data_IF_783207087169
#
_entry.id   IF_783207087169
#
_cell.length_a   1.000
_cell.length_b   1.000
_cell.length_c   1.000
_cell.angle_alpha   90.00
_cell.angle_beta   90.00
_cell.angle_gamma   90.00
#
_symmetry.space_group_name_H-M   'P 1'
#
loop_
_entity.id
_entity.type
_entity.pdbx_description
1 polymer ?
#
# COMPACT_ATOMS: atom_id res chain seq x y z
N UNK A 1 18.81 1.23 12.23
CA UNK A 1 17.42 0.64 11.74
C UNK A 1 15.83 1.84 11.91
N UNK A 2 15.71 2.08 11.10
CA UNK A 2 14.36 2.91 11.08
C UNK A 2 13.12 2.23 11.68
N UNK A 3 12.59 2.93 12.73
CA UNK A 3 10.69 2.00 13.31
C UNK A 3 10.43 2.96 12.05
N UNK A 4 9.39 1.97 12.28
CA UNK A 4 7.83 1.86 11.00
C UNK A 4 7.49 3.69 11.42
N UNK A 5 7.51 4.34 12.45
CA UNK A 5 7.02 5.78 12.46
C UNK A 5 7.73 6.54 11.36
N UNK A 6 9.44 6.10 11.35
CA UNK A 6 9.90 6.96 10.86
C UNK A 6 9.81 6.56 9.52
N UNK A 7 9.81 5.24 8.76
CA UNK A 7 9.73 5.01 7.20
C UNK A 7 8.46 6.04 7.19
N UNK A 8 7.30 5.51 8.06
CA UNK A 8 5.67 6.23 7.09
C UNK A 8 5.84 7.67 7.07
N UNK A 9 6.24 8.75 8.38
CA UNK A 9 6.47 9.72 8.08
C UNK A 9 6.88 10.51 6.91
N UNK A 10 7.70 9.90 6.63
CA UNK A 10 8.80 10.30 5.51
C UNK A 10 8.16 9.96 4.12
N UNK A 11 6.81 9.29 4.16
CA UNK A 11 6.40 8.78 2.79
C UNK A 11 5.20 10.28 1.85
N UNK A 12 5.03 10.62 1.19
CA UNK A 12 4.73 11.92 0.69
C UNK A 12 3.04 11.67 1.01
N UNK A 13 2.35 10.65 1.20
CA UNK A 13 0.77 10.14 1.83
C UNK A 13 0.58 10.91 3.07
N UNK A 14 1.70 10.47 3.74
CA UNK A 14 1.54 11.16 5.41
C UNK A 14 2.25 12.58 5.44
N UNK A 15 2.54 13.25 4.47
CA UNK A 15 2.49 14.76 4.67
C UNK A 15 2.12 15.63 5.04
N UNK A 16 2.42 16.13 6.42
CA UNK A 16 1.29 17.03 7.08
C UNK A 16 0.17 16.29 8.18
N UNK A 17 0.65 15.49 8.14
CA UNK A 17 -0.88 14.50 8.68
C UNK A 17 -0.32 14.24 10.01
N UNK A 18 -0.87 14.55 10.93
CA UNK A 18 -0.97 14.48 12.22
C UNK A 18 -0.01 13.07 13.22
N UNK A 19 0.85 13.51 14.18
CA UNK A 19 1.70 12.79 15.07
C UNK A 19 1.24 11.63 15.09
N UNK A 20 0.05 11.79 16.29
CA UNK A 20 -0.69 10.89 16.64
C UNK A 20 -1.92 9.65 15.70
N UNK A 21 -2.14 10.31 14.59
CA UNK A 21 -2.27 9.80 13.42
C UNK A 21 -0.87 8.36 13.14
N UNK A 22 0.11 9.32 12.66
CA UNK A 22 1.45 8.16 12.15
C UNK A 22 1.89 7.06 13.33
N UNK A 23 1.34 7.63 14.53
CA UNK A 23 1.93 6.99 15.49
C UNK A 23 0.99 5.71 16.35
N UNK A 24 -0.42 5.82 15.76
CA UNK A 24 -1.58 5.05 15.59
C UNK A 24 -1.43 3.92 14.06
N UNK A 25 -0.95 4.27 13.49
CA UNK A 25 -0.53 3.31 12.05
C UNK A 25 0.80 2.55 12.16
N UNK A 26 1.44 3.06 12.73
CA UNK A 26 2.86 2.28 13.25
C UNK A 26 2.79 1.29 14.06
N UNK A 27 1.93 1.71 14.78
CA UNK A 27 1.57 0.85 15.84
C UNK A 27 0.84 -1.01 15.09
N UNK A 28 0.00 -0.36 14.17
CA UNK A 28 -0.62 -1.31 13.88
C UNK A 28 -0.11 -2.14 12.40
N UNK A 29 1.02 -1.63 12.17
CA UNK A 29 2.00 -2.33 11.04
C UNK A 29 2.57 -3.54 11.25
N UNK A 30 2.73 -4.31 9.99
CA UNK A 30 3.52 -5.79 10.42
C UNK A 30 4.72 -5.31 9.53
N UNK A 31 5.81 -6.49 9.34
CA UNK A 31 6.69 -6.13 8.43
C UNK A 31 6.78 -7.77 7.61
N UNK A 32 6.82 -7.60 6.42
CA UNK A 32 6.61 -9.07 5.54
C UNK A 32 7.79 -8.57 4.55
N UNK A 33 8.52 -9.37 4.62
CA UNK A 33 9.35 -10.11 3.15
C UNK A 33 8.48 -10.99 2.62
N UNK A 34 9.00 -10.29 1.09
CA UNK A 34 8.22 -11.00 0.34
C UNK A 34 9.08 -11.57 -1.14
N UNK A 35 9.25 -12.68 -1.14
CA UNK A 35 10.46 -12.97 -2.56
C UNK A 35 10.03 -12.71 -3.73
N UNK A 36 11.20 -12.54 -4.69
CA UNK A 36 11.05 -11.77 -6.72
C UNK A 36 10.19 -13.09 -6.62
N UNK A 37 9.07 -12.14 -7.55
CA UNK A 37 8.38 -12.81 -8.73
C UNK A 37 7.28 -13.43 -7.66
N UNK A 38 6.85 -12.87 -6.60
CA UNK A 38 5.37 -13.37 -6.02
C UNK A 38 4.22 -12.46 -5.92
N UNK A 39 3.15 -13.37 -6.29
CA UNK A 39 2.22 -12.28 -6.79
C UNK A 39 1.31 -11.88 -5.50
N UNK A 40 1.70 -10.62 -5.12
CA UNK A 40 0.93 -10.12 -3.53
C UNK A 40 -0.26 -9.77 -3.61
N UNK A 41 -1.07 -9.53 -4.52
CA UNK A 41 -2.23 -8.68 -4.80
C UNK A 41 -2.03 -10.09 -6.18
N UNK A 42 -4.18 -10.23 -6.15
CA UNK A 42 -4.33 -11.50 -7.31
C UNK A 42 -5.17 -10.58 -7.96
N UNK A 43 -5.19 -11.01 -9.13
CA UNK A 43 -6.87 -10.59 -10.35
C UNK A 43 -7.88 -11.50 -9.85
N UNK A 44 -8.76 -11.02 -9.41
CA UNK A 44 -9.97 -11.43 -9.00
C UNK A 44 -10.36 -11.99 -7.50
N UNK A 45 -8.97 -11.86 -6.68
CA UNK A 45 -9.05 -11.48 -5.37
C UNK A 45 -10.03 -10.61 -4.86
N UNK A 46 -9.96 -10.69 -3.41
CA UNK A 46 -10.34 -9.41 -2.56
C UNK A 46 -9.34 -9.52 -1.88
N UNK A 47 -8.85 -8.16 -1.78
CA UNK A 47 -7.62 -8.52 -0.52
C UNK A 47 -8.33 -7.24 0.14
N UNK A 48 -7.54 -7.65 1.42
CA UNK A 48 -7.98 -6.51 2.39
C UNK A 48 -6.43 -5.94 3.57
N UNK A 49 -5.84 -5.82 2.84
CA UNK A 49 -4.75 -5.09 2.98
C UNK A 49 -3.74 -4.37 2.31
N UNK A 50 -3.22 -3.09 3.24
CA UNK A 50 -2.02 -1.81 2.10
C UNK A 50 -1.16 -2.22 2.63
N UNK A 51 -0.03 -2.57 1.41
CA UNK A 51 0.79 -2.04 1.27
C UNK A 51 1.93 -1.18 1.47
N UNK A 52 3.18 -0.90 2.07
CA UNK A 52 4.16 0.22 1.98
C UNK A 52 5.40 -0.44 1.38
N UNK A 53 6.24 -0.17 0.44
CA UNK A 53 7.13 -0.38 0.46
C UNK A 53 7.95 -0.05 0.99
N UNK A 54 8.89 -0.61 1.72
CA UNK A 54 10.09 0.34 2.31
C UNK A 54 11.17 -0.15 1.71
N UNK A 55 11.45 -1.51 1.10
CA UNK A 55 12.57 -1.43 0.37
C UNK A 55 12.35 -2.69 -0.80
N UNK A 56 12.04 -2.39 -2.08
CA UNK A 56 11.34 -3.63 -3.38
C UNK A 56 10.99 -2.49 -4.44
N UNK A 57 10.22 -3.63 -5.08
CA UNK A 57 9.70 -2.92 -6.65
C UNK A 57 8.64 -4.20 -7.26
N UNK A 58 7.60 -3.44 -7.32
CA UNK A 58 6.06 -4.76 -8.21
C UNK A 58 6.23 -4.16 -9.16
N UNK A 59 5.50 -4.91 -9.95
CA UNK A 59 4.81 -4.41 -11.12
C UNK A 59 3.08 -5.20 -11.15
N UNK A 60 2.38 -3.82 -11.79
CA UNK A 60 0.95 -4.15 -11.84
C UNK A 60 0.79 -4.74 -13.23
N UNK A 61 0.62 -6.39 -13.36
CA UNK A 61 0.50 -7.20 -14.24
C UNK A 61 -0.37 -6.83 -15.27
N UNK A 62 -0.12 -6.43 -17.02
CA UNK A 62 -1.56 -6.29 -17.51
C UNK A 62 -0.92 -6.66 -19.03
N UNK A 63 -2.34 -7.39 -18.97
CA UNK A 63 -1.87 -8.28 -20.57
C UNK A 63 -3.05 -8.09 -21.54
N UNK A 64 -2.38 -7.54 -22.89
CA UNK A 64 -0.73 -8.15 -22.88
C UNK A 64 0.55 -6.82 -22.35
N UNK A 65 1.25 -7.47 -22.24
CA UNK A 65 2.65 -6.84 -21.18
C UNK A 65 2.57 -5.22 -21.93
N UNK A 66 2.22 -4.37 -21.72
CA UNK A 66 2.99 -2.91 -22.25
C UNK A 66 4.35 -2.88 -22.39
N UNK A 67 4.77 -1.76 -23.33
CA UNK A 67 5.82 -1.16 -23.74
C UNK A 67 6.96 -0.80 -22.54
N UNK A 68 5.72 -0.13 -21.48
CA UNK A 68 6.24 0.41 -20.16
C UNK A 68 5.35 0.14 -19.09
N UNK A 69 6.04 -1.16 -18.40
CA UNK A 69 5.50 -1.17 -17.74
C UNK A 69 5.28 -0.71 -16.08
N UNK A 70 3.69 -0.77 -15.80
CA UNK A 70 3.48 0.20 -14.15
C UNK A 70 4.27 -0.26 -13.06
N UNK A 71 5.29 0.31 -12.51
CA UNK A 71 5.93 -0.62 -11.30
C UNK A 71 5.63 0.72 -10.31
N UNK A 72 5.74 -0.11 -9.26
CA UNK A 72 5.49 0.91 -7.78
C UNK A 72 7.32 0.51 -7.27
N UNK A 73 7.78 1.40 -6.32
CA UNK A 73 9.21 0.87 -5.99
C UNK A 73 9.20 1.63 -4.63
N UNK A 74 9.98 1.62 -3.89
CA UNK A 74 10.75 2.48 -2.55
C UNK A 74 9.54 3.27 -2.06
N UNK A 75 8.94 3.57 -1.12
CA UNK A 75 8.27 4.71 -0.88
C UNK A 75 6.68 4.71 -1.87
N UNK A 76 6.62 4.09 -2.04
CA UNK A 76 5.15 4.16 -2.94
C UNK A 76 4.19 3.13 -2.07
N UNK A 77 2.89 3.02 -2.09
CA UNK A 77 1.79 2.18 -1.58
C UNK A 77 1.26 1.33 -2.48
N UNK A 78 0.73 -0.04 -2.42
CA UNK A 78 -0.04 -0.50 -3.28
C UNK A 78 -1.08 -1.06 -2.55
N UNK A 79 -2.07 -1.52 -3.19
CA UNK A 79 -3.14 -2.16 -2.21
C UNK A 79 -4.37 -1.55 -1.48
N UNK A 80 -4.17 -0.44 -1.76
CA UNK A 80 -5.27 0.85 -1.30
C UNK A 80 -6.48 0.56 -1.41
N UNK A 81 -7.11 0.17 -2.76
CA UNK A 81 -7.90 -0.39 -3.08
C UNK A 81 -9.20 -1.27 -2.35
N UNK A 82 -8.53 -2.02 -2.03
CA UNK A 82 -9.28 -3.09 -0.72
C UNK A 82 -9.27 -2.38 0.43
N UNK A 83 -8.67 -1.22 0.89
CA UNK A 83 -9.07 -0.62 1.83
C UNK A 83 -10.30 0.02 1.50
N UNK A 84 -10.95 0.62 0.20
CA UNK A 84 -12.04 1.49 0.14
C UNK A 84 -13.27 0.86 -0.47
N UNK A 85 -13.06 -0.26 -1.69
CA UNK A 85 -14.09 -0.68 -1.84
C UNK A 85 -14.29 -2.28 -2.04
N UNK A 86 -13.54 -2.76 -1.30
CA UNK A 86 -13.61 -4.60 -0.54
C UNK A 86 -14.23 -5.21 -2.09
N UNK A 87 -13.89 -4.50 -2.80
CA UNK A 87 -14.48 -5.33 -4.64
C UNK A 87 -13.21 -5.99 -5.52
N UNK A 88 -13.26 -7.31 -5.67
CA UNK A 88 -12.51 -8.07 -6.44
C UNK A 88 -11.06 -6.81 -7.06
N UNK A 89 -9.94 -7.48 -6.94
CA UNK A 89 -8.81 -6.60 -7.78
C UNK A 89 -9.00 -6.88 -9.44
N UNK A 90 -8.47 -5.86 -10.25
CA UNK A 90 -8.53 -6.06 -11.43
C UNK A 90 -7.13 -6.11 -12.28
N UNK A 91 -6.43 -6.36 -11.34
CA UNK A 91 -4.55 -6.95 -11.74
C UNK A 91 -3.53 -7.56 -10.78
N UNK A 92 -3.01 -8.47 -11.08
CA UNK A 92 -2.07 -8.96 -9.96
C UNK A 92 -1.14 -8.33 -9.94
N UNK A 93 -0.88 -8.09 -8.72
CA UNK A 93 0.60 -6.99 -8.34
C UNK A 93 1.82 -8.32 -7.92
N UNK A 94 2.63 -8.10 -8.56
CA UNK A 94 3.98 -9.27 -8.34
C UNK A 94 5.44 -8.46 -8.34
N UNK A 95 5.86 -9.06 -7.72
CA UNK A 95 6.93 -8.13 -6.96
C UNK A 95 7.97 -8.70 -8.07
N UNK A 96 9.15 -7.89 -8.71
CA UNK A 96 9.92 -8.09 -9.22
C UNK A 96 11.45 -8.59 -8.90
N UNK A 97 11.59 -8.02 -7.41
CA UNK A 97 12.59 -8.16 -6.56
C UNK A 97 12.26 -8.94 -5.60
N UNK A 98 13.03 -9.32 -4.30
CA UNK A 98 12.62 -9.20 -2.84
C UNK A 98 12.29 -8.04 -2.26
N UNK A 99 11.15 -7.90 -1.74
CA UNK A 99 10.83 -6.78 -1.12
C UNK A 99 10.71 -6.74 0.04
N UNK A 100 10.54 -5.87 0.83
CA UNK A 100 10.30 -5.34 2.43
C UNK A 100 9.23 -4.47 1.96
N UNK A 101 7.96 -5.23 2.77
CA UNK A 101 6.78 -4.08 2.98
C UNK A 101 6.53 -3.80 4.59
N UNK A 102 5.80 -2.64 4.76
CA UNK A 102 4.88 -3.12 5.78
C UNK A 102 3.56 -2.63 5.75
N UNK A 103 2.75 -3.56 6.31
CA UNK A 103 1.31 -4.43 5.92
C UNK A 103 0.39 -3.23 6.67
N UNK A 104 -0.74 -2.98 6.78
CA UNK A 104 -1.70 -2.34 7.36
C UNK A 104 -3.05 -3.10 6.93
N UNK A 105 -3.76 -3.42 7.66
CA UNK A 105 -5.03 -4.68 7.31
C UNK A 105 -5.94 -3.73 7.19
N UNK A 106 -7.03 -3.96 6.74
CA UNK A 106 -8.31 -2.96 6.59
C UNK A 106 -8.82 -2.84 7.83
N UNK A 107 -9.02 -4.16 9.27
CA UNK A 107 -9.62 -3.97 9.99
C UNK A 107 -8.93 -2.49 11.07
N UNK A 108 -7.83 -2.58 10.86
CA UNK A 108 -6.69 -1.46 11.45
C UNK A 108 -6.93 -0.69 10.90
N UNK A 109 -6.99 -0.34 10.01
CA UNK A 109 -7.35 1.00 8.82
C UNK A 109 -8.77 1.51 9.69
N UNK A 110 -9.80 0.89 9.49
CA UNK A 110 -11.04 1.25 9.45
C UNK A 110 -10.63 1.99 11.04
N UNK A 111 -10.21 0.83 11.92
CA UNK A 111 -10.53 1.78 13.46
C UNK A 111 -9.68 2.97 13.51
N UNK A 112 -8.78 3.59 13.00
CA UNK A 112 -7.47 4.48 12.81
C UNK A 112 -8.59 5.76 12.36
N UNK A 113 -9.05 5.05 11.44
CA UNK A 113 -9.79 6.25 10.33
C UNK A 113 -11.01 6.88 10.57
N UNK A 114 -11.78 6.32 11.83
CA UNK A 114 -12.38 6.85 12.73
C UNK A 114 -12.40 7.92 13.29
N UNK A 115 -11.47 7.56 13.96
CA UNK A 115 -10.13 9.01 14.53
C UNK A 115 -9.61 9.94 14.01
N UNK A 116 -9.50 9.66 12.51
CA UNK A 116 -8.56 10.19 11.65
C UNK A 116 -9.04 10.35 10.47
N UNK A 117 -10.07 10.88 10.18
CA UNK A 117 -10.93 11.11 8.42
C UNK A 117 -10.22 11.85 7.73
N UNK A 118 -8.96 12.29 8.14
CA UNK A 118 -8.17 12.71 6.93
C UNK A 118 -7.38 11.93 6.12
N UNK A 119 -7.09 10.97 6.92
CA UNK A 119 -6.61 9.89 6.21
C UNK A 119 -6.97 9.08 5.05
N UNK A 120 -8.28 8.60 5.39
CA UNK A 120 -9.46 8.33 3.71
C UNK A 120 -8.92 8.94 3.12
N UNK A 121 -9.35 10.44 3.15
CA UNK A 121 -9.36 11.33 1.91
C UNK A 121 -8.02 11.33 1.30
N UNK A 122 -6.77 11.16 1.91
CA UNK A 122 -5.90 10.89 1.14
C UNK A 122 -5.47 9.58 0.46
N UNK A 123 -5.89 8.49 0.83
CA UNK A 123 -6.16 7.11 0.37
C UNK A 123 -6.53 7.52 -0.55
N UNK A 124 -8.22 8.00 -0.64
CA UNK A 124 -8.99 8.27 -1.61
C UNK A 124 -8.29 8.69 -3.04
N UNK A 125 -7.67 10.50 -2.97
CA UNK A 125 -7.25 10.91 -3.72
C UNK A 125 -6.19 9.73 -4.24
N UNK A 126 -5.36 9.41 -4.19
CA UNK A 126 -4.26 8.24 -4.18
C UNK A 126 -4.80 6.99 -5.08
N UNK A 127 -5.93 6.57 -4.83
CA UNK A 127 -7.11 5.88 -5.92
C UNK A 127 -7.58 6.50 -7.11
N UNK A 128 -7.88 7.29 -6.87
CA UNK A 128 -8.35 8.64 -8.22
C UNK A 128 -7.89 8.77 -8.46
N UNK A 129 -5.86 9.31 -8.69
CA UNK A 129 -5.36 9.56 -9.36
C UNK A 129 -4.94 8.24 -10.56
N UNK A 130 -4.46 6.69 -9.42
CA UNK A 130 -4.44 5.84 -10.55
C UNK A 130 -5.35 5.00 -11.40
N UNK A 131 -6.89 5.79 -11.23
CA UNK A 131 -7.81 5.26 -12.35
C UNK A 131 -7.43 6.29 -13.48
N UNK A 132 -6.93 6.70 -13.60
CA UNK A 132 -6.74 7.78 -15.16
C UNK A 132 -5.74 7.72 -15.86
#
# INVERSE_FOLDING_TARGET
QLRASQIISNLELFSGVESGCIADIANCLKTQIIPARSAVVKKNAVTDSMFFIVDGEVEVEIKPRPPRPIRLRTGEIFGEAGLLDNQPRNATIRTVRTSRSLVLELRDFHAIAKEHPELMDRIKAIGEQRKS
#
